data_IF_814858498671
#
_entry.id   IF_814858498671
#
_cell.length_a   1.000
_cell.length_b   1.000
_cell.length_c   1.000
_cell.angle_alpha   90.00
_cell.angle_beta   90.00
_cell.angle_gamma   90.00
#
_symmetry.space_group_name_H-M   'P 1'
#
loop_
_entity.id
_entity.type
_entity.pdbx_description
1 polymer ?
#
# COMPACT_ATOMS: atom_id res chain seq x y z
N UNK A 1 -16.81 24.39 6.02
CA UNK A 1 -15.23 24.18 6.89
C UNK A 1 -14.14 23.90 6.26
N UNK A 2 -13.60 23.04 5.28
CA UNK A 2 -13.02 22.70 4.32
C UNK A 2 -12.21 24.67 3.88
N UNK A 3 -13.21 25.38 3.61
CA UNK A 3 -12.83 26.63 3.17
C UNK A 3 -12.60 27.57 4.12
N UNK A 4 -13.66 27.50 4.92
CA UNK A 4 -13.18 28.85 6.09
C UNK A 4 -12.30 28.48 6.98
N UNK A 5 -11.89 27.25 7.21
CA UNK A 5 -11.00 26.74 8.07
C UNK A 5 -9.92 26.70 7.73
N UNK A 6 -9.21 26.27 7.02
CA UNK A 6 -7.90 25.40 6.05
C UNK A 6 -7.86 26.80 4.30
N UNK A 7 -8.91 27.56 4.36
CA UNK A 7 -8.87 28.76 3.52
C UNK A 7 -8.44 28.92 2.14
N UNK A 8 -9.10 27.67 1.35
CA UNK A 8 -9.02 26.88 0.03
C UNK A 8 -10.32 27.53 -0.55
N UNK A 9 -10.02 27.96 -2.08
CA UNK A 9 -10.72 28.59 -2.61
C UNK A 9 -11.78 27.56 -3.36
N UNK A 10 -13.08 27.94 -4.09
CA UNK A 10 -13.19 27.00 -4.98
C UNK A 10 -12.69 26.41 -5.88
N UNK A 11 -11.73 27.13 -7.07
CA UNK A 11 -10.80 26.80 -7.74
C UNK A 11 -9.96 25.66 -7.51
N UNK A 12 -9.23 26.09 -6.52
CA UNK A 12 -8.48 24.84 -5.75
C UNK A 12 -9.47 23.91 -5.23
N UNK A 13 -10.39 23.57 -5.12
CA UNK A 13 -11.40 22.17 -4.36
C UNK A 13 -11.93 21.54 -5.82
N UNK A 14 -12.09 22.53 -7.62
CA UNK A 14 -12.51 21.85 -8.35
C UNK A 14 -11.50 21.39 -8.74
N UNK A 15 -10.37 22.03 -8.87
CA UNK A 15 -9.17 20.93 -9.46
C UNK A 15 -9.06 20.03 -9.17
N UNK A 16 -9.28 18.39 -10.25
CA UNK A 16 -8.48 17.41 -9.82
C UNK A 16 -6.88 16.95 -10.25
N UNK A 17 -6.34 18.05 -10.04
CA UNK A 17 -5.32 17.87 -10.03
C UNK A 17 -4.27 18.54 -8.66
N UNK A 18 -5.39 18.93 -7.84
CA UNK A 18 -5.14 19.94 -6.69
C UNK A 18 -4.68 19.15 -5.18
N UNK A 19 -3.65 19.08 -5.12
CA UNK A 19 -2.98 17.85 -3.81
C UNK A 19 -3.03 18.58 -2.46
N UNK A 20 -4.41 18.77 -1.45
CA UNK A 20 -4.62 19.48 0.04
C UNK A 20 -3.79 19.38 0.67
N UNK A 21 -3.05 18.32 0.90
CA UNK A 21 -2.02 17.87 2.27
C UNK A 21 -0.57 18.64 1.81
N UNK A 22 -0.05 18.56 -0.02
CA UNK A 22 1.17 19.33 0.60
C UNK A 22 0.72 20.77 0.31
N UNK A 23 -0.42 21.59 0.17
CA UNK A 23 -0.70 23.05 0.05
C UNK A 23 -0.70 23.38 1.01
N UNK A 24 -0.96 22.02 2.56
CA UNK A 24 -1.14 22.49 3.86
C UNK A 24 0.34 22.50 4.52
N UNK A 25 1.40 22.44 3.75
CA UNK A 25 3.06 22.03 3.89
C UNK A 25 3.14 20.77 4.64
N UNK A 26 2.70 19.50 4.42
CA UNK A 26 2.67 18.33 4.80
C UNK A 26 4.01 18.16 3.81
N UNK A 27 4.97 17.97 4.70
CA UNK A 27 5.93 16.32 3.68
C UNK A 27 5.18 15.42 3.24
N UNK A 28 5.74 14.84 1.92
CA UNK A 28 5.57 13.66 1.05
C UNK A 28 5.85 12.65 2.45
N UNK A 29 6.88 12.81 3.52
CA UNK A 29 7.30 11.39 4.55
C UNK A 29 6.41 11.61 4.91
N UNK A 30 5.78 12.40 5.32
CA UNK A 30 5.01 12.53 6.71
C UNK A 30 3.41 12.16 6.12
N UNK A 31 2.83 12.35 4.91
CA UNK A 31 2.15 11.87 3.98
C UNK A 31 2.09 10.17 3.94
N UNK A 32 2.65 9.83 3.44
CA UNK A 32 2.79 8.54 3.31
C UNK A 32 3.03 7.80 4.70
N UNK A 33 3.49 8.31 5.80
CA UNK A 33 3.61 7.54 6.99
C UNK A 33 2.44 7.56 7.67
N UNK A 34 1.66 8.71 7.97
CA UNK A 34 0.05 9.17 7.97
C UNK A 34 -0.49 7.80 6.86
N UNK A 35 -0.29 7.58 5.53
CA UNK A 35 -1.10 6.57 4.64
C UNK A 35 -0.79 5.22 5.64
N UNK A 36 0.41 5.06 5.84
CA UNK A 36 0.64 3.66 6.35
C UNK A 36 0.43 3.31 7.65
N UNK A 37 -0.09 4.16 8.45
CA UNK A 37 -1.02 4.01 9.95
C UNK A 37 -2.35 3.99 9.61
N UNK A 38 -3.26 4.28 8.86
CA UNK A 38 -4.42 4.76 8.52
C UNK A 38 -4.62 3.82 7.97
N UNK A 39 -4.51 3.50 6.70
CA UNK A 39 -5.03 2.56 5.49
C UNK A 39 -4.29 1.04 5.80
N UNK A 40 -3.05 1.02 6.16
CA UNK A 40 -2.01 -0.09 6.65
C UNK A 40 -0.65 0.20 5.41
N UNK A 41 -0.07 -0.51 5.38
CA UNK A 41 1.18 -0.56 4.66
C UNK A 41 0.82 -1.74 3.26
N UNK A 42 0.00 -2.46 3.52
CA UNK A 42 -0.50 -3.45 2.43
C UNK A 42 0.38 -4.61 2.29
N UNK A 43 0.66 -4.36 3.13
CA UNK A 43 1.96 -5.97 3.00
C UNK A 43 1.87 -7.27 4.56
N UNK A 44 2.55 -8.20 3.53
CA UNK A 44 2.90 -9.36 4.93
C UNK A 44 3.95 -8.88 5.46
N UNK A 45 5.15 -8.32 5.39
CA UNK A 45 6.60 -8.24 5.91
C UNK A 45 6.13 -7.33 6.97
N UNK A 46 6.71 -7.74 8.21
CA UNK A 46 6.18 -7.05 9.66
C UNK A 46 4.90 -6.33 9.76
N UNK A 47 3.58 -7.16 9.50
CA UNK A 47 2.25 -7.35 9.22
C UNK A 47 2.26 -7.22 11.45
N UNK A 48 1.68 -6.49 12.13
CA UNK A 48 1.35 -6.97 13.54
C UNK A 48 1.17 -8.32 13.67
N UNK A 49 1.39 -8.98 14.47
CA UNK A 49 0.97 -10.46 14.92
C UNK A 49 1.01 -11.41 13.98
N UNK A 50 1.56 -10.96 12.95
CA UNK A 50 2.14 -11.98 11.70
C UNK A 50 3.65 -12.25 12.56
N UNK A 51 4.04 -13.94 12.72
CA UNK A 51 5.24 -14.22 12.88
C UNK A 51 6.14 -14.65 11.68
N UNK A 52 7.67 -14.31 11.68
CA UNK A 52 8.44 -14.53 10.18
C UNK A 52 7.96 -15.67 10.41
N UNK A 53 8.25 -16.81 10.78
CA UNK A 53 7.64 -17.98 10.29
C UNK A 53 6.62 -18.79 9.77
N UNK A 54 5.45 -18.25 9.72
CA UNK A 54 4.12 -17.99 9.18
C UNK A 54 4.32 -17.50 7.72
N UNK A 55 5.43 -16.70 7.30
CA UNK A 55 5.24 -15.56 5.95
C UNK A 55 5.24 -16.43 4.91
N UNK A 56 6.17 -17.58 4.62
CA UNK A 56 5.66 -18.77 3.33
C UNK A 56 4.67 -19.53 3.29
N UNK A 57 3.76 -19.07 4.79
CA UNK A 57 2.18 -20.02 3.87
C UNK A 57 1.71 -18.68 3.60
N UNK A 58 1.94 -17.62 3.58
CA UNK A 58 1.32 -16.26 2.87
C UNK A 58 1.56 -15.48 1.80
N UNK A 59 3.00 -16.39 1.29
CA UNK A 59 3.68 -15.76 -0.10
C UNK A 59 2.53 -15.35 -1.11
N UNK A 60 2.77 -14.46 -1.92
CA UNK A 60 1.56 -14.07 -2.60
C UNK A 60 2.68 -14.37 -4.15
N UNK A 61 1.67 -14.52 -5.51
CA UNK A 61 2.41 -15.13 -6.46
C UNK A 61 3.46 -13.67 -7.04
N UNK A 62 3.13 -12.78 -6.72
CA UNK A 62 4.25 -11.30 -6.93
C UNK A 62 4.47 -10.90 -5.51
N UNK A 63 5.32 -10.37 -5.41
CA UNK A 63 5.85 -9.36 -4.19
C UNK A 63 4.73 -7.95 -3.41
N UNK A 64 4.06 -8.43 -2.20
CA UNK A 64 2.80 -8.01 -1.74
C UNK A 64 3.21 -6.57 -1.29
N UNK A 65 2.39 -5.55 -1.90
CA UNK A 65 2.91 -4.45 -1.60
C UNK A 65 3.67 -3.81 -2.44
N UNK A 66 3.89 -2.58 -1.57
CA UNK A 66 4.82 -1.66 -1.80
C UNK A 66 6.27 -2.01 -1.65
N UNK A 67 6.29 -2.25 -0.57
CA UNK A 67 7.42 -2.82 0.32
C UNK A 67 8.12 -4.06 0.48
N UNK A 68 7.09 -4.91 -0.15
CA UNK A 68 7.26 -6.63 0.11
C UNK A 68 7.88 -7.09 -1.09
N UNK A 69 9.27 -8.16 -0.18
CA UNK A 69 9.83 -8.74 -1.22
C UNK A 69 9.77 -10.03 -1.79
N UNK A 70 9.12 -10.86 -1.14
CA UNK A 70 8.71 -11.99 -0.87
C UNK A 70 7.70 -12.30 -1.72
N UNK A 71 7.88 -13.51 -2.78
CA UNK A 71 6.47 -13.88 -3.48
C UNK A 71 6.90 -15.53 -3.61
N UNK A 72 6.02 -16.29 -4.48
CA UNK A 72 6.12 -17.77 -4.91
C UNK A 72 7.39 -17.53 -6.09
N UNK A 73 7.99 -19.02 -5.90
CA UNK A 73 9.21 -19.36 -7.21
C UNK A 73 8.05 -18.92 -8.81
N UNK A 74 8.48 -18.30 -9.72
CA UNK A 74 8.21 -18.80 -11.15
C UNK A 74 7.67 -20.52 -11.45
N UNK A 75 8.62 -21.61 -10.77
CA UNK A 75 8.30 -22.85 -11.05
C UNK A 75 7.31 -23.17 -9.63
N UNK A 76 6.86 -22.67 -8.30
CA UNK A 76 6.03 -23.44 -7.79
C UNK A 76 4.84 -23.46 -8.73
N UNK A 77 4.31 -22.20 -9.55
CA UNK A 77 3.29 -21.73 -10.32
C UNK A 77 2.96 -22.79 -11.26
N UNK A 78 4.57 -22.83 -11.81
CA UNK A 78 4.85 -23.93 -13.09
C UNK A 78 4.03 -25.84 -12.81
N UNK A 79 4.66 -25.91 -11.34
CA UNK A 79 4.21 -27.47 -10.88
C UNK A 79 3.00 -27.46 -10.28
N UNK A 80 2.30 -26.38 -9.83
CA UNK A 80 0.86 -26.52 -9.52
C UNK A 80 0.37 -26.68 -10.43
N UNK A 81 0.20 -26.31 -11.39
CA UNK A 81 -0.41 -25.68 -12.84
C UNK A 81 -0.19 -26.98 -13.56
N UNK A 82 1.07 -27.83 -13.74
CA UNK A 82 1.07 -29.31 -14.34
C UNK A 82 0.33 -30.51 -13.69
N UNK A 83 0.54 -30.39 -12.30
CA UNK A 83 -0.16 -31.11 -11.43
C UNK A 83 -2.09 -31.07 -11.31
N UNK A 84 -2.37 -30.09 -11.80
CA UNK A 84 -3.97 -29.64 -11.78
C UNK A 84 -4.47 -30.11 -12.94
N UNK A 85 -3.12 -30.25 -14.30
CA UNK A 85 -4.11 -30.57 -15.98
C UNK A 85 -3.36 -32.01 -15.64
N UNK A 86 -5.17 -32.82 -16.28
CA UNK A 86 -5.17 -34.00 -16.52
C UNK A 86 -4.08 -34.82 -17.56
#
# INVERSE_FOLDING_TARGET
WVKETLGFTDEQLGDISFEMLPALGFSKKDIDAANIHVCGAMTLEGAPFLKDQHLPVFDCASPCGKIGKRSLSINSHILMMAAAQP
#
